data_IF_468532670078
#
_entry.id   IF_468532670078
#
_cell.length_a   1.000
_cell.length_b   1.000
_cell.length_c   1.000
_cell.angle_alpha   90.00
_cell.angle_beta   90.00
_cell.angle_gamma   90.00
#
_symmetry.space_group_name_H-M   'P 1'
#
loop_
_entity.id
_entity.type
_entity.pdbx_description
1 polymer ?
#
# COMPACT_ATOMS: atom_id res chain seq x y z
N UNK A 1 -21.88 -25.68 -17.16
CA UNK A 1 -20.78 -25.32 -15.95
C UNK A 1 -21.20 -23.70 -15.53
N UNK A 2 -21.20 -23.31 -14.15
CA UNK A 2 -21.53 -21.95 -14.47
C UNK A 2 -19.69 -21.56 -14.42
N UNK A 3 -19.22 -20.73 -15.48
CA UNK A 3 -17.62 -20.28 -15.16
C UNK A 3 -17.84 -19.03 -14.36
N UNK A 4 -17.16 -19.27 -13.07
CA UNK A 4 -16.45 -17.99 -11.82
C UNK A 4 -15.36 -17.75 -12.72
N UNK A 5 -15.98 -16.16 -12.77
CA UNK A 5 -14.90 -15.25 -13.94
C UNK A 5 -14.66 -14.11 -12.65
N UNK A 6 -13.46 -14.28 -12.16
CA UNK A 6 -12.97 -13.14 -10.88
C UNK A 6 -12.43 -11.69 -11.75
N UNK A 7 -13.21 -10.89 -11.82
CA UNK A 7 -12.93 -9.44 -12.18
C UNK A 7 -13.63 -8.71 -11.37
N UNK A 8 -12.33 -7.88 -11.14
CA UNK A 8 -12.39 -6.46 -9.83
C UNK A 8 -11.12 -5.93 -9.67
N UNK A 9 -10.91 -4.54 -10.36
CA UNK A 9 -12.26 -3.45 -9.95
C UNK A 9 -12.66 -2.92 -11.44
N UNK A 10 -14.14 -3.37 -11.74
CA UNK A 10 -15.02 -3.29 -12.64
C UNK A 10 -14.68 -2.99 -14.08
N UNK A 11 -13.64 -3.74 -14.98
CA UNK A 11 -13.67 -4.41 -16.33
C UNK A 11 -12.52 -4.77 -16.60
N UNK A 12 -12.45 -4.83 -18.26
CA UNK A 12 -11.41 -5.73 -18.51
C UNK A 12 -9.77 -5.52 -18.41
N UNK A 13 -9.28 -5.89 -17.37
CA UNK A 13 -8.13 -5.30 -16.67
C UNK A 13 -6.67 -6.25 -17.81
N UNK A 14 -6.21 -5.67 -18.47
CA UNK A 14 -5.10 -6.54 -19.31
C UNK A 14 -3.84 -6.90 -19.03
N UNK A 15 -3.62 -5.86 -17.73
CA UNK A 15 -2.58 -6.01 -16.70
C UNK A 15 -2.97 -5.95 -15.41
N UNK A 16 -2.05 -6.54 -14.52
CA UNK A 16 -2.13 -6.41 -13.50
C UNK A 16 -1.07 -5.68 -12.50
N UNK A 17 -1.06 -5.06 -11.31
CA UNK A 17 0.49 -4.69 -10.71
C UNK A 17 0.96 -5.41 -9.88
N UNK A 18 2.29 -5.94 -9.68
CA UNK A 18 2.52 -6.76 -8.16
C UNK A 18 3.30 -5.86 -8.10
N UNK A 19 3.85 -6.12 -6.47
CA UNK A 19 4.86 -5.74 -5.99
C UNK A 19 5.15 -6.94 -4.66
N UNK A 20 6.16 -7.17 -4.38
CA UNK A 20 6.96 -8.28 -3.61
C UNK A 20 7.44 -7.75 -2.17
N UNK A 21 6.86 -8.63 -0.80
CA UNK A 21 7.36 -8.22 0.62
C UNK A 21 9.03 -8.38 0.56
N UNK A 22 10.27 -7.56 1.00
CA UNK A 22 11.40 -7.73 0.91
C UNK A 22 12.53 -8.98 1.63
N UNK A 23 11.59 -9.99 2.81
CA UNK A 23 11.73 -11.36 3.10
C UNK A 23 12.04 -11.85 2.56
N UNK A 24 13.56 -12.29 2.41
CA UNK A 24 14.09 -13.75 1.72
C UNK A 24 13.61 -14.82 2.64
N UNK A 25 13.61 -14.91 3.81
CA UNK A 25 13.09 -16.06 4.06
C UNK A 25 11.98 -15.58 5.66
N UNK A 26 10.86 -16.87 5.42
CA UNK A 26 9.97 -16.75 6.70
C UNK A 26 10.45 -17.38 8.01
N UNK A 27 11.43 -18.39 7.80
CA UNK A 27 12.02 -19.16 8.50
C UNK A 27 13.23 -19.22 8.15
N UNK A 28 14.20 -19.63 9.24
CA UNK A 28 15.82 -20.15 8.69
C UNK A 28 15.64 -21.06 8.21
N UNK A 29 14.95 -21.70 7.73
CA UNK A 29 14.69 -22.82 6.76
C UNK A 29 13.70 -23.06 5.47
N UNK A 30 12.70 -21.92 5.76
CA UNK A 30 11.74 -21.79 4.56
C UNK A 30 12.04 -20.49 3.78
N UNK A 31 12.81 -20.14 2.51
CA UNK A 31 12.88 -19.06 1.82
C UNK A 31 11.54 -18.08 1.51
N UNK A 32 10.94 -17.57 1.82
CA UNK A 32 10.06 -16.68 1.19
C UNK A 32 9.96 -15.94 -0.56
N UNK A 33 11.58 -15.56 -0.53
CA UNK A 33 11.52 -15.10 -1.95
C UNK A 33 11.63 -15.95 -2.68
N UNK A 34 12.30 -17.48 -2.50
CA UNK A 34 12.09 -18.51 -3.16
C UNK A 34 10.94 -18.88 -3.23
N UNK A 35 10.25 -19.33 -2.68
CA UNK A 35 9.00 -19.78 -2.38
C UNK A 35 8.11 -19.08 -3.65
N UNK A 36 8.37 -17.49 -3.38
CA UNK A 36 7.21 -16.53 -4.14
C UNK A 36 7.58 -16.68 -5.09
N UNK A 37 8.85 -17.06 -5.68
CA UNK A 37 9.59 -16.78 -6.92
C UNK A 37 8.86 -18.02 -7.76
N UNK A 38 9.19 -18.98 -6.70
CA UNK A 38 8.39 -20.40 -7.26
C UNK A 38 7.25 -20.61 -6.77
N UNK A 39 6.19 -19.77 -6.36
CA UNK A 39 5.10 -19.87 -6.36
C UNK A 39 4.50 -18.92 -7.38
N UNK A 40 5.48 -17.66 -7.88
CA UNK A 40 5.13 -16.77 -9.17
C UNK A 40 5.45 -18.02 -10.18
N UNK A 41 6.54 -18.55 -10.38
CA UNK A 41 7.03 -19.58 -11.73
C UNK A 41 6.04 -20.35 -11.43
N UNK A 42 5.64 -21.10 -10.90
CA UNK A 42 4.37 -21.94 -10.78
C UNK A 42 2.94 -21.38 -10.80
N UNK A 43 2.81 -20.65 -10.52
CA UNK A 43 1.43 -19.75 -10.96
C UNK A 43 1.93 -19.36 -11.96
N UNK A 44 2.58 -18.90 -12.91
CA UNK A 44 3.38 -18.51 -14.38
C UNK A 44 3.49 -20.10 -15.60
N UNK A 45 3.52 -20.93 -14.71
CA UNK A 45 4.12 -22.15 -15.43
C UNK A 45 3.14 -23.70 -15.27
N UNK A 46 2.78 -23.60 -13.91
CA UNK A 46 1.67 -24.58 -13.42
C UNK A 46 -0.10 -24.04 -13.84
N UNK A 47 0.09 -22.98 -13.21
CA UNK A 47 -1.36 -22.24 -12.41
C UNK A 47 -1.98 -21.14 -13.86
N UNK A 48 -0.98 -20.49 -14.61
CA UNK A 48 -1.07 -19.90 -15.73
C UNK A 48 -1.94 -19.06 -15.21
N UNK A 49 -1.26 -17.68 -14.29
CA UNK A 49 -2.02 -16.82 -13.90
C UNK A 49 -2.61 -16.08 -14.62
N UNK A 50 -2.00 -15.70 -16.19
CA UNK A 50 -2.23 -15.05 -17.29
C UNK A 50 -3.31 -15.44 -17.61
N UNK A 51 -3.41 -16.60 -18.06
CA UNK A 51 -5.13 -17.66 -17.94
C UNK A 51 -5.97 -17.39 -16.79
N UNK A 52 -5.99 -17.67 -15.63
CA UNK A 52 -6.86 -17.43 -14.82
C UNK A 52 -7.38 -16.28 -14.73
N UNK A 53 -6.38 -15.24 -14.91
CA UNK A 53 -6.98 -13.75 -14.55
C UNK A 53 -7.39 -13.61 -15.57
N UNK A 54 -7.15 -14.11 -16.77
CA UNK A 54 -7.26 -13.73 -18.21
C UNK A 54 -6.30 -12.09 -18.72
N UNK A 55 -5.07 -12.37 -18.22
CA UNK A 55 -4.17 -10.72 -18.33
C UNK A 55 -3.53 -11.20 -19.24
N UNK A 56 -2.46 -9.80 -19.77
CA UNK A 56 -1.92 -10.04 -21.11
C UNK A 56 -0.71 -9.62 -20.60
N UNK A 57 -0.54 -9.12 -19.34
CA UNK A 57 0.93 -8.26 -19.20
C UNK A 57 0.81 -7.99 -17.23
N UNK A 58 2.04 -8.41 -17.05
CA UNK A 58 2.34 -8.00 -15.39
C UNK A 58 3.40 -6.38 -15.20
N UNK A 59 3.04 -5.79 -14.77
CA UNK A 59 3.89 -4.68 -14.51
C UNK A 59 4.70 -5.16 -12.87
N UNK A 60 5.78 -5.30 -12.63
CA UNK A 60 6.76 -5.02 -11.52
C UNK A 60 7.45 -4.18 -11.07
N UNK A 61 6.33 -3.53 -10.18
CA UNK A 61 6.83 -2.61 -8.82
C UNK A 61 8.15 -2.79 -8.39
N UNK A 62 9.20 -2.47 -7.93
CA UNK A 62 10.56 -3.31 -7.50
C UNK A 62 10.47 -2.99 -6.22
N UNK A 63 9.97 -2.24 -5.57
CA UNK A 63 10.06 -2.22 -4.04
C UNK A 63 8.69 -1.47 -3.38
N UNK A 64 8.55 -1.88 -2.55
CA UNK A 64 7.13 -1.08 -1.61
C UNK A 64 7.78 -0.07 -0.81
N UNK A 65 7.21 1.41 -0.31
CA UNK A 65 7.73 2.14 0.76
C UNK A 65 7.81 1.89 1.76
N UNK A 66 9.48 2.33 2.20
CA UNK A 66 9.90 2.25 3.26
C UNK A 66 9.61 1.98 4.86
N UNK A 67 8.02 2.76 4.90
CA UNK A 67 7.02 2.40 6.32
C UNK A 67 6.52 1.39 6.06
N UNK A 68 5.84 0.75 4.30
CA UNK A 68 5.16 -0.22 4.40
C UNK A 68 5.86 -1.62 4.26
N UNK A 69 7.40 -2.04 4.52
CA UNK A 69 7.89 -2.92 4.74
C UNK A 69 7.73 -3.42 5.62
N UNK A 70 7.92 -4.95 5.43
CA UNK A 70 7.79 -5.96 6.84
C UNK A 70 7.62 -5.26 8.10
N UNK A 71 6.25 -5.40 8.61
CA UNK A 71 6.28 -4.84 10.10
C UNK A 71 7.35 -5.05 11.13
N UNK A 72 8.04 -6.11 11.19
CA UNK A 72 9.25 -6.46 12.46
C UNK A 72 10.56 -6.18 11.69
N UNK A 73 10.95 -5.38 10.74
CA UNK A 73 11.79 -4.86 9.70
C UNK A 73 11.73 -3.08 10.48
N UNK A 74 12.27 -3.07 11.94
CA UNK A 74 12.26 -1.61 12.67
C UNK A 74 13.53 -1.99 13.18
N UNK A 75 13.41 -0.79 13.62
CA UNK A 75 13.31 0.84 13.84
C UNK A 75 12.80 1.61 12.55
N UNK A 76 11.93 2.39 12.34
CA UNK A 76 11.88 3.51 11.37
C UNK A 76 12.06 4.65 11.99
N UNK A 77 12.49 5.94 11.13
CA UNK A 77 12.47 7.31 11.26
C UNK A 77 11.12 7.48 12.32
N UNK A 78 11.86 8.86 13.09
CA UNK A 78 10.57 9.07 14.07
C UNK A 78 10.78 10.52 13.39
N UNK A 79 9.65 11.57 13.83
CA UNK A 79 9.37 12.74 13.50
C UNK A 79 10.79 13.51 13.74
N UNK A 80 11.33 13.01 15.08
CA UNK A 80 12.68 14.04 14.76
C UNK A 80 14.03 13.52 13.99
N UNK A 81 13.48 12.70 12.77
CA UNK A 81 14.80 11.25 12.12
C UNK A 81 15.27 10.44 13.11
N UNK A 82 15.54 10.23 14.44
CA UNK A 82 15.98 9.15 15.27
C UNK A 82 15.42 8.01 14.96
N UNK A 83 15.77 6.78 14.72
CA UNK A 83 15.32 5.47 14.28
C UNK A 83 14.75 4.92 15.73
N UNK A 84 13.92 5.49 15.92
CA UNK A 84 12.87 5.12 17.44
C UNK A 84 11.18 4.89 17.45
N UNK A 85 10.78 4.81 16.22
CA UNK A 85 9.59 4.61 15.76
C UNK A 85 9.02 3.22 15.27
N UNK A 86 8.14 2.91 15.18
CA UNK A 86 8.09 1.35 14.73
C UNK A 86 6.85 1.10 13.69
N UNK A 87 6.68 0.24 12.34
CA UNK A 87 5.31 0.52 12.20
C UNK A 87 4.25 -0.32 13.12
N UNK A 88 3.16 0.56 13.44
CA UNK A 88 2.01 -0.13 13.91
C UNK A 88 2.10 -1.27 13.59
N UNK A 89 1.38 -1.28 12.43
CA UNK A 89 0.93 -2.73 11.48
C UNK A 89 1.52 -2.62 9.88
N UNK A 90 2.27 -3.12 8.89
CA UNK A 90 2.18 -2.83 7.56
C UNK A 90 1.32 -3.84 6.33
N UNK A 91 0.70 -3.36 5.46
CA UNK A 91 0.39 -4.18 4.49
C UNK A 91 1.34 -4.85 3.63
N UNK A 92 2.48 -4.99 4.32
CA UNK A 92 3.80 -5.77 3.93
C UNK A 92 4.19 -5.96 2.83
N UNK A 93 3.81 -4.51 2.52
CA UNK A 93 4.37 -4.01 1.07
C UNK A 93 3.72 -4.28 -0.24
N UNK A 94 2.40 -4.17 0.32
CA UNK A 94 1.13 -4.62 -0.79
C UNK A 94 1.40 -3.24 -2.15
N UNK A 95 0.18 -3.79 -3.14
CA UNK A 95 0.34 -2.83 -4.33
C UNK A 95 -0.40 -1.61 -4.36
N UNK A 96 -1.26 -1.78 -3.55
CA UNK A 96 -3.00 -1.07 -3.31
C UNK A 96 -2.25 -0.15 -2.34
N UNK A 97 -0.61 -0.19 -1.34
CA UNK A 97 -0.10 1.21 -1.03
C UNK A 97 -0.13 2.30 -1.70
N UNK A 98 0.72 1.86 -2.76
CA UNK A 98 1.70 2.77 -3.82
C UNK A 98 1.07 3.36 -5.04
N UNK A 99 0.83 2.33 -5.79
CA UNK A 99 0.10 2.24 -7.09
C UNK A 99 -1.38 1.75 -7.40
N UNK A 100 -2.12 2.24 -8.45
CA UNK A 100 -3.31 1.98 -8.46
C UNK A 100 -3.85 1.96 -10.37
N UNK A 101 -4.61 1.50 -10.49
CA UNK A 101 -5.19 1.27 -11.42
C UNK A 101 -6.32 2.25 -11.53
N UNK A 102 -6.80 3.23 -12.52
CA UNK A 102 -7.78 4.18 -11.73
C UNK A 102 -8.70 4.15 -13.61
N UNK A 103 -8.04 3.47 -14.71
CA UNK A 103 -9.27 2.83 -15.49
C UNK A 103 -8.07 2.45 -16.53
N UNK A 104 -8.33 1.85 -17.46
CA UNK A 104 -7.41 0.58 -18.52
C UNK A 104 -6.32 1.05 -18.86
N UNK A 105 -6.18 2.74 -19.12
CA UNK A 105 -4.94 3.47 -19.43
C UNK A 105 -4.08 4.08 -18.34
N UNK A 106 -5.11 4.25 -17.24
CA UNK A 106 -4.57 5.49 -16.43
C UNK A 106 -4.36 4.73 -15.15
N UNK A 107 -2.70 4.94 -14.28
CA UNK A 107 -2.27 4.61 -13.00
C UNK A 107 -2.12 6.04 -12.08
N UNK A 108 -2.90 5.61 -11.27
CA UNK A 108 -2.00 6.24 -10.03
C UNK A 108 -1.24 5.71 -9.38
N UNK A 109 0.16 6.63 -8.55
CA UNK A 109 1.24 6.53 -8.19
C UNK A 109 1.31 8.00 -7.05
N UNK A 110 1.91 7.00 -5.59
CA UNK A 110 1.84 7.73 -4.61
C UNK A 110 3.17 8.84 -5.02
N UNK A 111 3.73 9.81 -4.27
CA UNK A 111 4.62 10.90 -4.74
C UNK A 111 4.55 11.55 -3.45
N UNK A 112 6.20 11.53 -3.68
CA UNK A 112 6.94 12.46 -2.67
C UNK A 112 8.25 13.79 -3.38
N UNK A 113 7.46 15.15 -3.16
CA UNK A 113 8.34 16.42 -3.33
C UNK A 113 9.92 16.15 -3.37
N UNK A 114 10.49 16.91 -3.34
CA UNK A 114 12.56 17.11 -3.26
C UNK A 114 11.82 17.94 -2.04
N UNK A 115 11.40 18.93 -1.60
CA UNK A 115 11.29 19.59 -0.73
C UNK A 115 10.90 18.91 0.56
N UNK A 116 10.00 17.75 0.75
CA UNK A 116 9.24 17.39 1.83
C UNK A 116 10.46 15.70 2.16
N UNK A 117 10.73 15.06 1.14
CA UNK A 117 12.41 14.29 1.05
C UNK A 117 13.55 15.06 1.95
N UNK A 118 13.65 16.31 1.90
CA UNK A 118 14.53 17.22 2.63
C UNK A 118 14.07 17.60 4.02
N UNK A 119 12.85 17.47 4.22
CA UNK A 119 12.81 17.90 5.19
C UNK A 119 12.18 16.99 6.37
N UNK A 120 11.73 15.73 5.65
CA UNK A 120 11.57 14.69 6.37
C UNK A 120 11.93 13.18 6.33
N UNK A 121 12.62 12.70 7.04
CA UNK A 121 13.80 11.46 7.38
C UNK A 121 12.86 10.32 6.92
N UNK A 122 11.75 9.97 6.84
CA UNK A 122 10.73 8.99 6.65
C UNK A 122 10.79 9.26 5.12
N UNK A 123 10.43 10.32 4.68
CA UNK A 123 10.34 10.93 2.71
C UNK A 123 11.19 11.06 2.56
N UNK A 124 12.54 10.98 2.73
CA UNK A 124 13.41 10.76 1.93
C UNK A 124 13.91 9.45 1.31
N UNK A 125 13.75 8.32 2.42
CA UNK A 125 13.53 7.10 2.31
C UNK A 125 12.62 6.53 1.19
N UNK A 126 11.20 6.87 1.55
CA UNK A 126 9.71 6.35 0.45
C UNK A 126 10.28 6.91 -0.91
N UNK A 127 10.95 8.63 -0.92
CA UNK A 127 11.38 9.27 -2.36
C UNK A 127 11.83 7.95 -3.03
N UNK A 128 12.80 7.66 -2.85
CA UNK A 128 14.17 7.12 -3.02
C UNK A 128 13.14 5.33 -3.79
N UNK A 129 12.17 4.74 -2.96
CA UNK A 129 11.72 3.93 -3.64
C UNK A 129 10.40 3.83 -4.34
N UNK A 130 9.83 5.04 -4.15
CA UNK A 130 8.70 5.40 -5.34
C UNK A 130 8.90 6.34 -6.61
N UNK A 131 10.31 7.20 -6.94
CA UNK A 131 11.01 7.50 -7.76
C UNK A 131 10.67 6.45 -9.09
N UNK A 132 11.67 5.11 -8.38
CA UNK A 132 11.65 3.73 -9.09
C UNK A 132 10.26 3.15 -9.62
N UNK A 133 9.82 2.94 -8.52
CA UNK A 133 8.41 2.67 -9.03
C UNK A 133 7.90 3.81 -10.39
N UNK A 134 7.73 5.06 -9.99
CA UNK A 134 7.48 5.95 -10.94
C UNK A 134 8.03 5.80 -12.38
N UNK A 135 9.09 5.66 -12.51
CA UNK A 135 10.45 5.60 -13.88
C UNK A 135 9.49 4.46 -14.23
N UNK A 136 9.46 3.35 -13.43
CA UNK A 136 8.74 2.25 -14.11
C UNK A 136 7.67 1.91 -14.71
N UNK A 137 6.96 2.79 -14.04
CA UNK A 137 5.27 3.13 -14.06
C UNK A 137 5.41 3.91 -15.46
N UNK A 138 5.85 4.74 -15.72
CA UNK A 138 6.07 5.57 -17.04
C UNK A 138 6.59 5.20 -17.79
N UNK A 139 7.79 4.09 -18.12
CA UNK A 139 8.33 3.83 -18.66
C UNK A 139 7.47 2.14 -19.47
N UNK A 140 6.34 1.75 -18.55
CA UNK A 140 5.31 0.66 -19.18
C UNK A 140 4.76 1.05 -20.22
N UNK A 141 4.20 -0.24 -20.85
CA UNK A 141 3.59 0.07 -21.94
C UNK A 141 2.63 -0.45 -21.58
N UNK A 142 1.28 -0.24 -21.70
CA UNK A 142 -0.07 -1.22 -22.05
C UNK A 142 0.01 -1.99 -23.27
N UNK A 143 -0.72 -3.31 -23.74
CA UNK A 143 -0.83 -4.47 -24.23
C UNK A 143 -0.68 -3.74 -25.97
N UNK A 144 -1.15 -2.63 -26.29
CA UNK A 144 -1.21 -2.09 -27.43
C UNK A 144 -0.07 -1.22 -27.96
N UNK A 145 1.35 -1.19 -26.79
CA UNK A 145 2.14 -0.90 -27.03
C UNK A 145 2.33 0.66 -26.65
N UNK A 146 1.17 0.95 -26.18
CA UNK A 146 0.81 2.73 -25.91
C UNK A 146 1.33 2.83 -24.33
N UNK A 147 1.87 3.82 -24.08
CA UNK A 147 2.07 4.58 -22.91
C UNK A 147 0.58 4.34 -21.90
N UNK A 148 0.84 4.30 -20.34
CA UNK A 148 0.01 4.74 -19.95
C UNK A 148 -0.28 6.24 -19.23
N UNK A 149 -1.11 6.85 -18.96
CA UNK A 149 -1.47 8.02 -18.44
C UNK A 149 -1.17 7.99 -17.01
N UNK A 150 -0.14 8.75 -16.10
CA UNK A 150 0.43 8.64 -14.90
C UNK A 150 -0.54 9.99 -13.87
N UNK A 151 -1.34 9.67 -13.39
CA UNK A 151 -1.32 10.37 -12.27
C UNK A 151 -1.02 10.43 -10.91
N UNK A 152 -0.06 11.49 -9.91
CA UNK A 152 0.48 11.39 -8.70
C UNK A 152 -0.30 11.96 -8.07
N UNK A 153 -0.73 10.78 -7.03
CA UNK A 153 -1.22 11.18 -5.57
C UNK A 153 -0.53 11.54 -4.38
N UNK A 154 -0.06 12.82 -3.82
CA UNK A 154 0.61 12.84 -2.58
C UNK A 154 0.78 11.33 -1.38
N UNK A 155 2.19 11.09 -0.65
CA UNK A 155 1.76 10.82 0.24
C UNK A 155 1.24 11.00 1.69
N UNK A 156 0.29 10.32 2.50
CA UNK A 156 0.14 11.39 3.88
C UNK A 156 1.29 11.97 4.25
N UNK A 157 1.02 13.34 5.07
CA UNK A 157 2.47 13.50 6.04
C UNK A 157 2.23 12.51 7.27
N UNK A 158 3.59 12.02 7.36
CA UNK A 158 3.17 11.01 8.82
C UNK A 158 2.67 11.25 10.51
N UNK A 159 2.09 10.86 10.37
CA UNK A 159 1.35 10.91 11.94
C UNK A 159 1.66 9.47 13.10
N UNK A 160 2.61 9.56 13.89
CA UNK A 160 2.80 8.89 15.16
C UNK A 160 2.67 9.11 15.92
N UNK A 161 1.54 8.19 16.24
CA UNK A 161 0.51 7.63 17.58
C UNK A 161 1.64 6.51 18.69
N UNK A 162 1.53 7.47 20.03
CA UNK A 162 2.11 6.23 21.37
C UNK A 162 0.71 5.42 21.81
N UNK A 163 1.31 4.54 20.95
CA UNK A 163 0.25 2.82 21.88
C UNK A 163 0.76 2.52 23.15
N UNK A 164 -0.01 2.52 24.15
CA UNK A 164 0.33 2.07 26.02
C UNK A 164 -0.15 0.68 25.81
N UNK A 165 0.18 0.06 26.80
CA UNK A 165 -0.16 -1.55 27.35
C UNK A 165 -1.61 -1.42 27.36
N UNK A 166 -2.57 -0.50 27.87
CA UNK A 166 -4.05 -0.53 28.22
C UNK A 166 -4.44 -0.33 26.40
N UNK A 167 -4.14 0.25 25.76
CA UNK A 167 -4.64 0.45 24.43
C UNK A 167 -5.03 -0.93 23.58
N UNK A 168 -6.13 -1.38 23.20
CA UNK A 168 -6.22 -2.66 22.25
C UNK A 168 -5.55 -2.70 20.87
N UNK A 169 -5.23 -2.16 20.60
CA UNK A 169 -3.89 -2.10 19.74
C UNK A 169 -2.47 -2.72 20.02
N UNK A 170 -2.38 -2.50 21.37
CA UNK A 170 -0.94 -2.94 22.17
C UNK A 170 -0.88 -4.69 21.94
N UNK A 171 -2.27 -4.75 22.09
CA UNK A 171 -2.13 -6.68 22.18
C UNK A 171 -1.42 -6.68 21.54
N UNK A 172 -1.53 -6.68 19.98
CA UNK A 172 -1.07 -7.19 18.71
C UNK A 172 0.63 -7.48 18.84
N UNK A 173 1.24 -6.07 19.63
CA UNK A 173 2.58 -5.91 20.02
C UNK A 173 2.93 -6.38 21.26
N UNK A 174 2.22 -7.01 22.12
CA UNK A 174 2.43 -7.60 22.96
C UNK A 174 2.90 -9.18 22.50
N UNK A 175 1.80 -9.90 21.48
CA UNK A 175 1.64 -11.13 21.28
C UNK A 175 3.21 -11.03 20.08
N UNK A 176 3.36 -10.18 19.30
CA UNK A 176 4.80 -10.32 18.32
C UNK A 176 5.69 -10.26 19.32
N UNK A 177 6.00 -9.46 20.44
CA UNK A 177 7.35 -9.43 21.19
C UNK A 177 7.67 -10.92 21.70
N UNK A 178 6.58 -11.28 22.36
CA UNK A 178 7.21 -12.71 22.95
C UNK A 178 6.83 -14.06 21.73
N UNK A 179 6.52 -13.75 20.82
CA UNK A 179 7.04 -14.69 19.76
C UNK A 179 8.36 -14.50 18.84
N UNK A 180 8.81 -13.26 18.71
CA UNK A 180 9.78 -12.92 18.49
C UNK A 180 10.98 -12.92 19.33
N UNK A 181 10.91 -13.08 20.46
CA UNK A 181 12.01 -13.27 22.13
C UNK A 181 11.98 -11.98 22.29
N UNK A 182 11.37 -11.13 22.21
CA UNK A 182 11.27 -9.62 22.58
C UNK A 182 12.93 -8.70 21.50
N UNK A 183 12.87 -9.56 20.25
CA UNK A 183 13.78 -8.86 19.45
C UNK A 183 13.43 -8.81 18.13
N UNK A 184 13.12 -7.30 17.42
CA UNK A 184 13.50 -7.67 15.77
C UNK A 184 14.44 -7.77 15.11
N UNK A 185 13.99 -8.15 13.86
CA UNK A 185 14.73 -8.94 12.65
C UNK A 185 15.99 -8.68 12.86
N UNK A 186 16.29 -6.70 12.80
CA UNK A 186 17.74 -5.98 12.85
C UNK A 186 18.98 -6.72 14.59
N UNK A 187 17.62 -7.80 15.29
CA UNK A 187 18.41 -7.58 16.73
C UNK A 187 17.86 -6.30 17.83
N UNK A 188 17.45 -5.36 17.35
CA UNK A 188 16.87 -4.29 17.56
C UNK A 188 15.68 -4.72 19.18
N UNK A 189 15.62 -4.15 20.16
CA UNK A 189 15.07 -5.22 21.63
C UNK A 189 13.67 -4.63 21.20
N UNK A 190 12.42 -5.01 21.85
CA UNK A 190 11.08 -4.33 21.15
C UNK A 190 11.20 -3.76 22.81
N UNK A 191 10.26 -2.32 22.87
CA UNK A 191 10.34 -0.96 23.40
C UNK A 191 9.31 -2.17 24.87
N UNK A 192 9.29 -1.96 26.01
CA UNK A 192 8.90 -2.95 27.10
C UNK A 192 7.53 -1.93 27.40
N UNK A 193 7.70 -0.70 27.28
CA UNK A 193 5.75 -0.20 27.00
C UNK A 193 5.54 0.55 26.19
N UNK A 194 5.21 2.03 26.66
CA UNK A 194 4.87 2.94 25.25
C UNK A 194 5.66 2.59 24.50
N UNK A 195 4.82 2.76 22.54
CA UNK A 195 5.18 2.21 21.83
C UNK A 195 5.42 3.34 20.71
N UNK A 196 5.85 4.23 20.21
CA UNK A 196 5.86 5.30 19.20
C UNK A 196 5.56 4.17 17.84
N UNK A 197 4.33 4.11 17.04
CA UNK A 197 4.22 4.21 16.22
C UNK A 197 3.64 4.49 14.70
N UNK A 198 3.55 4.50 13.56
CA UNK A 198 3.04 4.69 12.30
C UNK A 198 2.28 4.37 12.17
N UNK A 199 1.18 4.55 11.77
CA UNK A 199 0.11 3.80 10.99
C UNK A 199 0.06 3.46 10.00
N UNK A 200 -0.05 2.25 8.53
CA UNK A 200 -0.12 2.43 7.27
C UNK A 200 -0.48 3.30 6.51
N UNK A 201 -0.96 4.54 6.54
CA UNK A 201 -1.19 5.32 5.28
C UNK A 201 -0.81 5.57 4.01
N UNK A 202 -1.76 5.25 3.02
CA UNK A 202 -1.65 6.02 2.08
C UNK A 202 -3.00 6.08 1.24
N UNK A 203 -2.92 7.63 0.39
CA UNK A 203 -3.82 7.83 -0.40
C UNK A 203 -4.22 7.25 -1.36
N UNK A 204 -3.33 5.65 -2.02
CA UNK A 204 -3.96 4.76 -3.08
C UNK A 204 -4.53 3.89 -2.06
N UNK A 205 -5.03 3.66 -0.83
CA UNK A 205 -5.50 2.64 -0.48
C UNK A 205 -7.26 2.95 -0.44
N UNK A 206 -7.63 3.32 -1.56
CA UNK A 206 -8.98 3.62 -1.46
C UNK A 206 -10.12 2.90 -2.19
N UNK A 207 -11.26 2.86 -1.86
CA UNK A 207 -12.46 1.83 -2.91
C UNK A 207 -12.93 2.48 -4.05
N UNK A 208 -12.96 1.84 -4.74
CA UNK A 208 -13.84 2.05 -5.77
C UNK A 208 -14.90 1.05 -5.90
N UNK A 209 -16.28 1.60 -5.98
CA UNK A 209 -17.79 0.78 -5.36
C UNK A 209 -19.12 1.58 -6.61
N UNK A 210 -19.04 0.91 -7.32
CA UNK A 210 -19.61 1.36 -9.02
C UNK A 210 -19.76 3.28 -8.97
N UNK A 211 -20.56 3.59 -8.57
CA UNK A 211 -20.05 5.41 -8.99
C UNK A 211 -19.97 6.32 -7.90
N UNK A 212 -19.24 5.25 -6.85
CA UNK A 212 -18.99 5.89 -5.76
C UNK A 212 -16.98 5.28 -5.62
N UNK A 213 -16.38 6.44 -4.99
CA UNK A 213 -15.01 6.30 -4.36
C UNK A 213 -14.96 6.29 -2.72
N UNK A 214 -14.92 5.25 -2.49
CA UNK A 214 -14.64 6.03 -0.75
C UNK A 214 -12.75 6.04 -0.57
N UNK A 215 -12.48 7.18 -0.27
CA UNK A 215 -11.16 7.89 -0.25
C UNK A 215 -11.04 7.63 1.29
N UNK A 216 -9.46 7.63 1.63
CA UNK A 216 -8.89 7.92 2.82
C UNK A 216 -8.98 9.55 2.94
N UNK A 217 -9.29 10.09 4.39
CA UNK A 217 -8.04 10.87 4.66
C UNK A 217 -7.34 11.36 6.05
N UNK A 218 -7.10 11.79 6.91
CA UNK A 218 -6.44 11.76 7.99
C UNK A 218 -6.12 13.01 8.98
N UNK A 219 -6.79 13.91 8.53
CA UNK A 219 -6.40 15.75 9.05
C UNK A 219 -8.54 15.59 9.92
N UNK A 220 -8.56 15.86 11.59
CA UNK A 220 -9.02 16.50 12.29
C UNK A 220 -8.47 18.02 12.80
N UNK A 221 -9.46 17.96 12.83
CA UNK A 221 -9.61 19.79 13.63
C UNK A 221 -8.48 20.20 14.85
N UNK A 222 -7.76 20.77 14.74
CA UNK A 222 -6.16 21.21 15.57
C UNK A 222 -5.25 19.93 15.10
N UNK A 223 -5.16 19.10 14.22
CA UNK A 223 -4.31 18.59 13.48
C UNK A 223 -3.41 19.82 12.22
N UNK A 224 -2.10 19.41 12.35
CA UNK A 224 -1.49 20.10 11.43
C UNK A 224 -2.07 20.79 9.99
N UNK A 225 -1.81 21.67 9.21
CA UNK A 225 -2.39 22.12 7.85
C UNK A 225 -2.08 21.22 7.19
N UNK A 226 -0.50 21.22 6.96
CA UNK A 226 -0.01 20.44 6.10
C UNK A 226 -0.67 19.11 5.78
N UNK A 227 -1.42 18.02 6.95
CA UNK A 227 -2.07 16.66 6.59
C UNK A 227 -3.36 17.84 6.04
N UNK A 228 -4.17 18.26 5.91
CA UNK A 228 -5.43 19.03 5.63
C UNK A 228 -4.99 18.90 3.95
N UNK A 229 -3.69 19.69 3.27
CA UNK A 229 -3.37 20.16 2.43
C UNK A 229 -3.24 18.73 1.66
N UNK A 230 -2.83 17.95 1.62
CA UNK A 230 -2.36 16.39 1.86
C UNK A 230 -3.93 15.50 1.55
N UNK A 231 -5.04 15.94 2.19
CA UNK A 231 -6.20 15.41 1.73
C UNK A 231 -6.99 16.22 1.31
N UNK A 232 -6.41 17.53 0.71
CA UNK A 232 -7.28 18.35 0.20
C UNK A 232 -6.27 18.01 -1.60
N UNK A 233 -5.28 17.76 -1.79
CA UNK A 233 -4.55 17.46 -2.46
C UNK A 233 -5.11 16.06 -3.37
N UNK A 234 -5.22 15.12 -2.27
CA UNK A 234 -5.31 13.89 -2.86
C UNK A 234 -6.96 13.94 -3.41
N UNK A 235 -7.85 14.29 -3.01
CA UNK A 235 -9.20 14.50 -2.97
C UNK A 235 -9.47 15.15 -4.27
N UNK A 236 -8.30 16.16 -4.65
CA UNK A 236 -8.61 16.77 -6.48
C UNK A 236 -7.88 15.82 -7.24
N UNK A 237 -6.70 14.87 -7.48
CA UNK A 237 -6.80 13.77 -8.24
C UNK A 237 -7.56 13.00 -8.32
N UNK A 238 -8.35 12.31 -7.44
CA UNK A 238 -9.35 11.39 -7.17
C UNK A 238 -10.41 11.84 -7.81
N UNK A 239 -10.95 12.82 -7.67
CA UNK A 239 -11.93 13.35 -8.38
C UNK A 239 -11.33 13.42 -10.24
N UNK A 240 -10.27 14.15 -10.23
CA UNK A 240 -9.99 14.19 -11.78
C UNK A 240 -9.72 12.81 -12.62
N UNK A 241 -9.33 11.75 -11.52
CA UNK A 241 -9.39 10.37 -12.15
C UNK A 241 -10.85 9.50 -11.98
N UNK A 242 -11.40 10.36 -11.71
CA UNK A 242 -12.86 9.67 -11.55
C UNK A 242 -14.23 10.41 -11.67
N UNK A 243 -14.40 11.53 -12.64
CA UNK A 243 -14.96 12.74 -12.77
C UNK A 243 -16.37 12.36 -12.66
N UNK A 244 -17.01 11.04 -12.74
CA UNK A 244 -18.16 10.75 -12.89
C UNK A 244 -18.53 10.18 -11.56
N UNK A 245 -17.64 10.06 -10.74
CA UNK A 245 -18.07 9.34 -9.30
C UNK A 245 -18.17 10.31 -8.46
N UNK A 246 -18.87 10.14 -7.61
CA UNK A 246 -19.18 10.48 -6.04
C UNK A 246 -18.38 10.16 -5.12
N UNK A 247 -17.13 10.76 -4.79
CA UNK A 247 -16.09 11.18 -4.25
C UNK A 247 -16.31 11.65 -2.61
N UNK A 248 -16.27 10.27 -1.60
CA UNK A 248 -16.46 9.97 0.11
C UNK A 248 -15.21 10.06 0.56
N UNK A 249 -14.95 11.06 1.31
CA UNK A 249 -13.07 11.26 2.38
C UNK A 249 -13.76 10.12 3.57
N UNK A 250 -13.31 8.89 4.30
CA UNK A 250 -13.54 8.81 5.24
C UNK A 250 -12.40 8.89 6.43
N UNK A 251 -11.91 9.26 7.78
CA UNK A 251 -10.49 8.93 8.37
C UNK A 251 -10.49 7.81 8.54
N UNK A 252 -9.89 6.77 8.16
CA UNK A 252 -9.19 5.81 8.23
C UNK A 252 -8.14 5.53 8.96
N UNK A 253 -7.50 6.81 10.02
CA UNK A 253 -6.53 6.49 10.83
C UNK A 253 -6.47 4.97 11.79
N UNK A 254 -7.23 5.09 12.32
CA UNK A 254 -7.75 4.03 13.45
C UNK A 254 -7.76 2.27 12.88
N UNK A 255 -8.08 2.45 11.60
CA UNK A 255 -8.13 1.51 10.58
C UNK A 255 -6.35 1.04 10.58
N UNK A 256 -5.81 1.90 10.04
CA UNK A 256 -4.20 2.04 9.77
C UNK A 256 -3.60 1.76 10.68
N UNK A 257 -3.81 1.81 11.95
CA UNK A 257 -3.16 0.78 12.92
C UNK A 257 -3.34 -0.43 13.28
N UNK A 258 -4.09 -1.27 12.12
CA UNK A 258 -4.14 -2.55 12.44
C UNK A 258 -3.40 -2.79 10.98
N UNK A 259 -3.23 -2.25 10.39
CA UNK A 259 -2.56 -2.17 8.60
C UNK A 259 -3.16 -1.94 7.71
N UNK A 260 -3.20 -1.79 6.59
CA UNK A 260 -3.36 -1.71 5.48
C UNK A 260 -4.34 -0.62 5.68
N UNK A 261 -5.34 -0.01 4.36
CA UNK A 261 -6.78 0.85 4.69
C UNK A 261 -7.80 0.23 4.12
N UNK A 262 -8.55 1.01 3.79
CA UNK A 262 -10.25 1.01 3.22
C UNK A 262 -10.22 0.19 2.20
N UNK A 263 -9.20 -0.06 1.27
CA UNK A 263 -9.54 -1.05 0.05
C UNK A 263 -9.22 -2.50 0.47
N UNK A 264 -8.14 -2.69 1.86
CA UNK A 264 -7.30 -4.13 2.13
C UNK A 264 -8.85 -4.44 2.87
N UNK A 265 -9.61 -3.81 3.23
CA UNK A 265 -11.00 -4.56 4.11
C UNK A 265 -11.84 -4.53 3.69
N UNK A 266 -11.92 -4.39 2.34
CA UNK A 266 -13.04 -4.27 0.92
C UNK A 266 -13.02 -5.11 0.31
N UNK A 267 -13.88 -6.15 -0.64
CA UNK A 267 -13.68 -7.22 -1.11
C UNK A 267 -14.79 -6.62 -2.29
N UNK A 268 -14.67 -6.41 -3.84
CA UNK A 268 -15.78 -6.56 -4.21
C UNK A 268 -16.05 -7.58 -4.74
N UNK A 269 -17.32 -8.12 -5.21
CA UNK A 269 -18.13 -8.67 -6.07
C UNK A 269 -19.10 -8.60 -7.23
N UNK A 270 -17.68 -8.70 -8.60
CA UNK A 270 -18.84 -8.00 -9.37
C UNK A 270 -20.50 -8.50 -10.08
N UNK A 271 -20.94 -7.65 -10.33
CA UNK A 271 -22.47 -8.22 -11.15
C UNK A 271 -21.84 -9.03 -12.57
N UNK A 272 -22.42 -10.01 -12.48
CA UNK A 272 -21.85 -11.03 -13.61
C UNK A 272 -22.51 -10.28 -15.18
N UNK A 273 -21.61 -9.78 -15.83
CA UNK A 273 -22.46 -9.53 -16.78
C UNK A 273 -22.82 -10.52 -18.12
N UNK A 274 -23.93 -10.88 -18.19
CA UNK A 274 -24.01 -12.25 -18.82
C UNK A 274 -24.49 -11.18 -20.37
N UNK A 275 -22.62 -11.38 -20.99
CA UNK A 275 -22.62 -10.84 -22.23
C UNK A 275 -23.77 -11.83 -23.18
N UNK A 276 -24.87 -11.10 -24.41
CA UNK A 276 -25.03 -11.90 -25.29
C UNK A 276 -23.90 -12.76 -26.26
#
# INVERSE_FOLDING_TARGET
>A
MKTYRTVGEFEKQESVMIIWPHNAYATNTLNNDIVSVEIVKAIINEIKLMEVFNLKQIIWVPKCSYDDDYSYCCPIPSADGSFNSFRAASANGHIDEICRFTSEDTILIAYISDEEAKNNKLHSLNKERLDKAFELVKNAKNFDGKPFNILKTPVPEPIYININPQDDAYTHWHEAREVMNGMFLDGTPFPPNTINVLPAMSYCNFLIANNVVVAQKYYEEGMSELIREKDEESLKVLKSAFPNHHIVQVNSLALNLYGGGIHCHTRNIPVATIKP
#
